data_IF_674719340347
#
_entry.id   IF_674719340347
#
_cell.length_a   1.000
_cell.length_b   1.000
_cell.length_c   1.000
_cell.angle_alpha   90.00
_cell.angle_beta   90.00
_cell.angle_gamma   90.00
#
_symmetry.space_group_name_H-M   'P 1'
#
loop_
_entity.id
_entity.type
_entity.pdbx_description
1 polymer ?
#
# COMPACT_ATOMS: atom_id res chain seq x y z
N UNK A 1 -12.74 27.79 -10.53
CA UNK A 1 -12.83 26.24 -10.20
C UNK A 1 -12.15 25.71 -10.23
N UNK A 2 -11.67 25.07 -8.84
CA UNK A 2 -10.08 23.94 -8.50
C UNK A 2 -9.53 23.32 -9.97
N UNK A 3 -8.94 23.25 -10.44
CA UNK A 3 -8.30 22.20 -11.06
C UNK A 3 -8.74 20.45 -10.37
N UNK A 4 -8.91 20.10 -11.93
CA UNK A 4 -9.23 18.83 -12.01
C UNK A 4 -8.25 17.78 -11.06
N UNK A 5 -8.89 16.31 -10.61
CA UNK A 5 -8.03 15.79 -10.30
C UNK A 5 -8.49 14.56 -11.15
N UNK A 6 -7.40 13.76 -11.86
CA UNK A 6 -7.82 12.29 -12.51
C UNK A 6 -7.43 11.31 -11.60
N UNK A 7 -8.27 10.37 -11.74
CA UNK A 7 -8.45 9.19 -11.00
C UNK A 7 -8.35 7.97 -11.59
N UNK A 8 -7.37 7.28 -11.73
CA UNK A 8 -6.85 5.72 -13.23
C UNK A 8 -7.34 5.14 -11.79
N UNK A 9 -8.83 4.05 -11.92
CA UNK A 9 -9.34 3.26 -11.40
C UNK A 9 -10.00 3.77 -10.46
N UNK A 10 -11.47 3.75 -10.31
CA UNK A 10 -12.43 4.22 -9.61
C UNK A 10 -12.86 2.90 -8.64
N UNK A 11 -11.96 1.90 -8.03
CA UNK A 11 -12.53 1.13 -7.39
C UNK A 11 -13.21 1.68 -5.87
N UNK A 12 -13.40 0.26 -5.06
CA UNK A 12 -13.41 1.20 -3.63
C UNK A 12 -12.84 1.91 -2.83
N UNK A 13 -11.09 1.73 -2.96
CA UNK A 13 -10.54 3.56 -2.82
C UNK A 13 -10.53 4.50 -3.65
N UNK A 14 -10.72 4.42 -4.59
CA UNK A 14 -10.39 5.66 -5.81
C UNK A 14 -11.72 6.07 -5.49
N UNK A 15 -12.84 5.62 -5.25
CA UNK A 15 -13.97 6.29 -4.09
C UNK A 15 -13.97 6.67 -3.16
N UNK A 16 -12.93 6.74 -2.11
CA UNK A 16 -12.77 7.22 -0.75
C UNK A 16 -12.03 8.73 -0.90
N UNK A 17 -11.18 8.87 -2.31
CA UNK A 17 -10.26 9.70 -2.41
C UNK A 17 -10.87 10.78 -3.38
N UNK A 18 -11.72 10.01 -4.14
CA UNK A 18 -13.03 10.81 -4.81
C UNK A 18 -13.55 11.68 -3.95
N UNK A 19 -14.63 11.47 -3.54
CA UNK A 19 -15.12 11.90 -2.32
C UNK A 19 -14.77 13.05 -1.35
N UNK A 20 -13.23 12.77 -1.25
CA UNK A 20 -12.25 13.77 -0.57
C UNK A 20 -12.10 14.91 -1.60
N UNK A 21 -11.59 14.85 -2.46
CA UNK A 21 -11.11 15.94 -3.45
C UNK A 21 -12.36 16.30 -4.36
N UNK A 22 -13.86 16.33 -4.08
CA UNK A 22 -14.89 16.02 -4.62
C UNK A 22 -15.55 17.73 -3.34
N UNK A 23 -15.52 16.98 -1.90
CA UNK A 23 -15.63 17.48 -0.94
C UNK A 23 -14.27 18.84 -0.53
N UNK A 24 -13.08 18.81 -1.61
CA UNK A 24 -12.32 19.99 -0.85
C UNK A 24 -12.61 20.74 -1.91
N UNK A 25 -13.13 20.52 -3.20
CA UNK A 25 -13.77 21.45 -4.40
C UNK A 25 -13.27 20.89 -5.80
N UNK A 26 -12.43 20.15 -6.02
CA UNK A 26 -11.88 19.61 -6.81
C UNK A 26 -12.68 19.04 -7.71
N UNK A 27 -13.07 19.15 -8.91
CA UNK A 27 -13.45 18.44 -10.15
C UNK A 27 -12.94 17.03 -10.12
N UNK A 28 -13.32 15.68 -10.17
CA UNK A 28 -12.89 14.59 -10.25
C UNK A 28 -13.03 14.27 -11.45
N UNK A 29 -12.11 13.73 -12.03
CA UNK A 29 -11.99 12.86 -13.71
C UNK A 29 -11.49 11.80 -13.76
N UNK A 30 -12.49 10.46 -13.58
CA UNK A 30 -12.32 9.07 -13.74
C UNK A 30 -11.76 8.71 -14.88
N UNK A 31 -11.16 7.85 -15.18
CA UNK A 31 -10.20 7.22 -16.18
C UNK A 31 -10.58 5.56 -15.72
N UNK A 32 -10.90 4.89 -16.64
CA UNK A 32 -11.14 3.64 -15.93
C UNK A 32 -10.79 2.26 -17.31
N UNK A 33 -10.20 1.68 -16.85
CA UNK A 33 -9.92 0.44 -18.00
C UNK A 33 -9.72 0.33 -19.20
N UNK A 34 -11.05 0.72 -20.03
CA UNK A 34 -11.07 0.87 -21.57
C UNK A 34 -10.89 1.89 -21.77
N UNK A 35 -10.57 3.45 -20.89
CA UNK A 35 -10.65 4.29 -21.65
C UNK A 35 -8.54 4.86 -21.72
N UNK A 36 -8.79 5.48 -22.98
CA UNK A 36 -6.89 5.69 -23.33
C UNK A 36 -6.84 7.12 -22.89
N UNK A 37 -5.40 6.60 -21.94
CA UNK A 37 -4.61 7.60 -21.04
C UNK A 37 -3.92 8.79 -21.95
N UNK A 38 -3.94 8.79 -23.24
CA UNK A 38 -3.20 9.87 -24.24
C UNK A 38 -4.42 10.35 -24.51
N UNK A 39 -5.96 10.06 -24.60
CA UNK A 39 -6.82 10.87 -25.28
C UNK A 39 -7.04 11.29 -23.47
N UNK A 40 -7.24 10.44 -22.60
CA UNK A 40 -7.79 11.50 -21.52
C UNK A 40 -6.82 12.91 -21.22
N UNK A 41 -5.49 12.43 -21.17
CA UNK A 41 -4.04 13.52 -21.12
C UNK A 41 -4.50 14.60 -22.14
N UNK A 42 -5.29 14.42 -23.50
CA UNK A 42 -5.53 15.92 -24.85
C UNK A 42 -7.09 16.28 -23.87
N UNK A 43 -7.59 15.56 -23.16
CA UNK A 43 -9.13 16.43 -22.95
C UNK A 43 -8.56 16.93 -21.49
N UNK A 44 -7.65 16.62 -20.45
CA UNK A 44 -7.46 17.12 -19.14
C UNK A 44 -5.84 16.99 -19.49
N UNK A 45 -5.09 18.42 -20.13
CA UNK A 45 -4.04 18.18 -20.04
C UNK A 45 -3.18 18.64 -18.80
N UNK A 46 -3.71 19.13 -18.00
CA UNK A 46 -2.96 19.86 -16.86
C UNK A 46 -3.97 19.99 -15.51
N UNK A 47 -3.76 18.44 -15.30
CA UNK A 47 -4.72 17.98 -13.52
C UNK A 47 -4.19 18.82 -12.45
N UNK A 48 -4.69 18.61 -11.60
CA UNK A 48 -4.02 19.58 -10.08
C UNK A 48 -2.95 18.02 -9.66
N UNK A 49 -3.93 16.90 -9.88
CA UNK A 49 -2.87 15.76 -9.48
C UNK A 49 -3.50 14.41 -10.21
N UNK A 50 -2.82 13.26 -10.57
CA UNK A 50 -3.49 12.27 -11.45
C UNK A 50 -2.88 11.16 -9.84
N UNK A 51 -4.08 10.40 -10.09
CA UNK A 51 -4.32 9.20 -8.86
C UNK A 51 -4.34 7.70 -9.06
N UNK A 52 -3.64 7.42 -9.43
CA UNK A 52 -3.22 5.68 -9.75
C UNK A 52 -3.68 4.36 -8.37
N UNK A 53 -5.34 4.23 -8.97
CA UNK A 53 -6.27 3.66 -7.89
C UNK A 53 -6.64 2.33 -8.55
N UNK A 54 -5.52 1.77 -9.02
CA UNK A 54 -5.94 0.28 -10.11
C UNK A 54 -5.39 -0.90 -9.08
N UNK A 55 -5.54 -2.07 -9.43
CA UNK A 55 -4.75 -3.10 -8.54
C UNK A 55 -3.50 -3.43 -8.69
N UNK A 56 -2.89 -4.11 -7.97
CA UNK A 56 -0.92 -4.15 -7.86
C UNK A 56 -0.70 -4.81 -8.87
N UNK A 57 -1.55 -5.75 -9.56
CA UNK A 57 -1.16 -6.35 -10.77
C UNK A 57 -1.58 -5.33 -12.53
N UNK A 58 -2.27 -4.71 -12.14
CA UNK A 58 -2.22 -3.74 -13.44
C UNK A 58 -1.62 -2.25 -13.30
N UNK A 59 -0.93 -2.12 -11.75
CA UNK A 59 -0.23 -0.98 -12.12
C UNK A 59 1.18 -0.94 -13.00
N UNK A 60 1.72 -1.50 -12.87
CA UNK A 60 2.77 -1.84 -13.88
C UNK A 60 2.61 -1.35 -15.59
N UNK A 61 1.49 -1.85 -16.21
CA UNK A 61 0.56 -1.88 -17.26
C UNK A 61 0.35 0.15 -17.63
N UNK A 62 -0.23 0.52 -16.40
CA UNK A 62 -0.40 1.61 -16.34
C UNK A 62 0.88 2.97 -16.52
N UNK A 63 1.70 2.34 -15.58
CA UNK A 63 2.66 3.33 -15.56
C UNK A 63 3.11 3.44 -16.51
N UNK A 64 3.72 2.23 -17.48
CA UNK A 64 4.36 2.45 -18.79
C UNK A 64 3.05 3.05 -20.03
N UNK A 65 2.14 3.16 -19.47
CA UNK A 65 0.91 3.76 -20.42
C UNK A 65 0.99 5.38 -20.08
N UNK A 66 1.45 5.61 -18.94
CA UNK A 66 1.48 6.97 -18.70
C UNK A 66 1.91 8.20 -18.99
N UNK A 67 0.95 9.47 -19.33
CA UNK A 67 1.25 10.23 -20.29
C UNK A 67 2.44 11.20 -19.96
N UNK A 68 3.30 11.68 -20.71
CA UNK A 68 4.85 12.17 -19.66
C UNK A 68 4.39 13.68 -19.26
N UNK A 69 3.14 14.38 -19.77
CA UNK A 69 2.58 15.77 -19.29
C UNK A 69 2.03 15.23 -17.85
N UNK A 70 1.19 14.04 -17.18
CA UNK A 70 0.99 13.81 -15.97
C UNK A 70 2.56 13.20 -15.10
N UNK A 71 3.56 13.04 -15.54
CA UNK A 71 4.64 12.47 -14.57
C UNK A 71 4.26 12.92 -13.22
N UNK A 72 4.73 14.49 -13.26
CA UNK A 72 4.97 15.45 -11.96
C UNK A 72 3.77 15.18 -11.12
N UNK A 73 2.99 14.60 -11.47
CA UNK A 73 1.34 14.86 -11.05
C UNK A 73 0.97 13.42 -10.47
N UNK A 74 2.19 12.57 -10.51
CA UNK A 74 1.38 11.13 -9.87
C UNK A 74 1.27 11.04 -8.43
N UNK A 75 0.30 10.03 -7.98
CA UNK A 75 0.16 9.86 -6.83
C UNK A 75 -0.52 8.58 -6.83
N UNK A 76 0.64 8.03 -5.86
CA UNK A 76 0.54 6.20 -5.77
C UNK A 76 0.03 5.61 -4.47
N UNK A 77 -0.78 4.94 -4.50
CA UNK A 77 -1.40 4.22 -3.48
C UNK A 77 -1.43 2.71 -2.72
N UNK A 78 -0.64 2.02 -3.66
CA UNK A 78 -0.63 0.45 -3.96
C UNK A 78 0.47 -0.04 -2.58
N UNK A 79 -0.73 -1.33 -2.33
CA UNK A 79 0.33 -1.85 -1.16
C UNK A 79 1.44 -3.14 -1.83
N UNK A 80 2.31 -3.00 -0.95
CA UNK A 80 3.73 -4.07 -1.06
C UNK A 80 4.52 -2.90 -2.01
N UNK A 81 4.65 -1.79 -2.48
CA UNK A 81 4.90 -0.58 -3.37
C UNK A 81 6.23 -0.49 -1.91
N UNK A 82 7.57 -0.21 -3.17
CA UNK A 82 8.61 -0.06 -2.64
C UNK A 82 9.39 0.56 -3.80
N UNK A 83 10.47 1.01 -3.30
CA UNK A 83 11.21 2.63 -4.22
C UNK A 83 11.51 2.05 -5.78
N UNK A 84 12.21 1.01 -5.57
CA UNK A 84 12.16 0.57 -7.05
C UNK A 84 11.22 0.20 -8.04
N UNK A 85 10.11 -0.15 -7.81
CA UNK A 85 9.04 0.05 -8.44
C UNK A 85 8.24 1.47 -9.03
N UNK A 86 8.91 2.39 -8.17
CA UNK A 86 8.32 4.06 -9.05
C UNK A 86 9.62 4.78 -9.30
N UNK A 87 10.86 4.12 -9.21
CA UNK A 87 11.75 5.17 -9.63
C UNK A 87 12.47 5.96 -10.48
N UNK A 88 11.78 5.72 -11.79
CA UNK A 88 11.32 6.39 -12.98
C UNK A 88 10.02 7.44 -12.80
N UNK A 89 9.83 7.91 -11.61
CA UNK A 89 8.74 8.74 -11.57
C UNK A 89 9.66 9.43 -9.93
N UNK A 90 10.31 10.24 -9.78
CA UNK A 90 11.43 10.71 -8.47
C UNK A 90 10.10 11.83 -8.34
N UNK A 91 9.59 12.53 -9.09
CA UNK A 91 8.20 13.42 -8.43
C UNK A 91 6.95 12.91 -7.79
N UNK A 92 6.71 11.33 -8.06
CA UNK A 92 5.80 10.82 -7.40
C UNK A 92 5.36 10.90 -5.74
N UNK A 93 4.32 11.46 -5.89
CA UNK A 93 3.63 11.44 -3.70
C UNK A 93 3.15 10.02 -3.73
N UNK A 94 3.73 9.59 -2.74
CA UNK A 94 3.61 8.01 -2.76
C UNK A 94 2.29 8.21 -1.05
N UNK A 95 1.45 7.67 -1.03
CA UNK A 95 0.54 7.19 0.26
C UNK A 95 0.86 5.58 1.21
N UNK A 96 1.02 5.45 1.89
CA UNK A 96 0.52 4.15 2.43
C UNK A 96 -0.40 3.89 3.10
N UNK A 97 -1.64 3.45 2.43
CA UNK A 97 -2.76 3.14 2.75
C UNK A 97 -3.10 2.52 4.16
N UNK A 98 -3.55 3.53 5.69
CA UNK A 98 -3.80 2.11 6.76
C UNK A 98 -5.37 2.77 6.85
N UNK A 99 -6.68 2.54 6.10
CA UNK A 99 -7.46 2.72 6.54
C UNK A 99 -8.26 0.98 5.46
N UNK A 100 -9.23 0.41 6.14
CA UNK A 100 -9.88 -0.60 4.72
C UNK A 100 -11.48 0.10 4.76
N UNK A 101 -11.85 -0.51 3.74
CA UNK A 101 -12.84 -0.30 2.51
C UNK A 101 -13.14 -1.95 1.69
N UNK A 102 -14.44 -1.59 2.45
CA UNK A 102 -15.61 -3.03 1.73
C UNK A 102 -16.55 -2.56 1.18
N UNK A 103 -17.19 -2.83 0.48
CA UNK A 103 -18.72 -2.91 0.43
C UNK A 103 -19.78 -2.78 0.89
N UNK A 104 -20.33 -1.90 0.89
CA UNK A 104 -21.55 -1.79 2.15
C UNK A 104 -20.94 -1.17 3.27
N UNK A 105 -19.56 -0.94 3.46
CA UNK A 105 -19.35 -0.57 4.91
C UNK A 105 -18.87 0.53 4.64
N UNK A 106 -18.95 1.59 5.26
CA UNK A 106 -18.06 3.25 5.43
C UNK A 106 -16.50 2.76 5.55
N UNK A 107 -15.49 3.71 5.63
CA UNK A 107 -13.83 3.73 5.95
C UNK A 107 -13.71 3.53 7.03
N UNK A 108 -12.75 2.23 7.66
CA UNK A 108 -12.29 2.27 8.87
C UNK A 108 -11.06 2.84 9.03
N UNK A 109 -10.67 3.69 9.49
CA UNK A 109 -9.17 3.84 10.25
C UNK A 109 -8.37 2.84 10.63
N UNK A 110 -7.37 2.49 10.70
CA UNK A 110 -5.99 1.80 11.72
C UNK A 110 -5.51 2.81 12.39
N UNK A 111 -4.93 3.17 11.51
CA UNK A 111 -3.84 4.31 11.56
C UNK A 111 -3.58 5.47 11.22
N UNK A 112 -3.03 6.68 10.97
CA UNK A 112 -2.55 7.43 10.18
C UNK A 112 -1.75 7.06 8.88
N UNK A 113 -2.57 7.53 7.41
CA UNK A 113 -1.72 7.00 6.53
C UNK A 113 -0.79 7.53 6.46
N UNK A 114 1.03 7.41 6.18
CA UNK A 114 1.94 8.12 6.00
C UNK A 114 2.09 8.14 4.22
N UNK A 115 2.34 9.44 4.41
CA UNK A 115 2.37 10.50 2.95
C UNK A 115 3.80 11.04 2.54
N UNK A 116 4.71 11.14 1.41
CA UNK A 116 5.86 11.55 1.07
C UNK A 116 5.61 11.86 -0.29
N UNK A 117 5.63 13.26 -0.42
CA UNK A 117 5.86 14.05 -1.91
C UNK A 117 5.25 15.23 -2.25
N UNK A 118 5.28 15.63 -2.98
CA UNK A 118 4.20 17.35 -3.39
C UNK A 118 2.66 17.31 -3.07
N UNK A 119 2.58 16.12 -3.56
CA UNK A 119 0.47 16.24 -3.42
C UNK A 119 -0.10 15.81 -1.57
N UNK A 120 1.22 15.39 -0.79
CA UNK A 120 0.90 14.64 0.75
C UNK A 120 0.05 15.99 1.26
N UNK A 121 0.14 17.17 1.08
CA UNK A 121 -1.03 18.26 1.91
C UNK A 121 -2.72 18.16 1.01
N UNK A 122 -2.51 18.07 -0.36
CA UNK A 122 -3.33 18.12 -1.36
C UNK A 122 -4.52 16.48 -1.13
N UNK A 123 -3.65 16.05 -0.29
CA UNK A 123 -3.89 14.31 -0.02
C UNK A 123 -4.73 14.35 1.60
N UNK A 124 -3.98 15.30 2.48
CA UNK A 124 -4.08 15.38 3.75
C UNK A 124 -5.39 16.36 3.99
N UNK A 125 -5.54 17.36 3.30
CA UNK A 125 -6.90 17.94 2.76
C UNK A 125 -7.93 17.64 2.44
N UNK A 126 -7.97 16.20 1.66
CA UNK A 126 -9.35 15.82 0.86
C UNK A 126 -9.63 15.03 1.73
N UNK A 127 -8.44 14.04 2.21
CA UNK A 127 -8.70 12.74 3.54
C UNK A 127 -9.44 13.57 4.55
N UNK A 128 -9.21 14.62 5.10
CA UNK A 128 -9.37 15.11 6.10
C UNK A 128 -10.91 15.66 6.21
N UNK A 129 -11.37 15.97 4.91
CA UNK A 129 -12.92 16.04 4.57
C UNK A 129 -13.58 15.07 4.77
N UNK A 130 -13.22 13.95 5.14
CA UNK A 130 -13.39 12.64 5.89
C UNK A 130 -13.11 12.37 7.34
N UNK A 131 -12.32 13.26 7.91
CA UNK A 131 -11.98 12.65 9.38
C UNK A 131 -11.15 11.68 9.09
N UNK A 132 -9.91 11.18 8.24
CA UNK A 132 -9.05 10.16 7.51
C UNK A 132 -7.69 10.59 7.70
N UNK A 133 -7.05 10.46 8.61
CA UNK A 133 -5.97 11.01 9.24
C UNK A 133 -4.53 10.71 8.28
N UNK A 134 -3.95 11.78 7.52
CA UNK A 134 -2.83 11.49 6.85
C UNK A 134 -1.47 11.99 8.16
N UNK A 135 0.01 11.24 7.49
CA UNK A 135 0.69 11.28 8.07
C UNK A 135 1.57 11.80 7.48
N UNK A 136 2.37 13.34 7.18
CA UNK A 136 3.32 13.83 6.17
C UNK A 136 4.69 13.39 6.93
N UNK A 137 5.14 12.29 5.72
CA UNK A 137 6.31 12.34 5.90
C UNK A 137 7.81 13.60 5.96
N UNK A 138 8.89 12.99 6.32
CA UNK A 138 9.77 14.35 5.96
C UNK A 138 11.10 13.89 4.92
N UNK A 139 11.30 13.01 4.83
CA UNK A 139 12.02 12.28 3.50
C UNK A 139 11.85 11.00 2.99
N UNK A 140 13.25 10.53 2.01
CA UNK A 140 12.54 8.99 1.39
C UNK A 140 13.02 8.05 2.47
N UNK A 141 14.18 8.40 3.88
CA UNK A 141 13.97 7.40 4.58
C UNK A 141 13.02 7.32 5.47
N UNK A 142 12.18 8.05 5.68
CA UNK A 142 11.28 7.66 6.48
C UNK A 142 9.86 6.99 5.53
N UNK A 143 9.58 7.56 4.32
CA UNK A 143 8.73 7.01 3.61
C UNK A 143 9.20 5.22 3.47
N UNK A 144 10.63 5.21 3.36
CA UNK A 144 11.13 3.72 2.97
C UNK A 144 10.39 2.68 4.30
N UNK A 145 10.54 3.27 5.41
CA UNK A 145 10.54 2.58 6.72
C UNK A 145 8.94 2.41 6.64
N UNK A 146 8.27 3.53 6.43
CA UNK A 146 6.39 2.63 6.51
C UNK A 146 5.74 1.91 5.38
N UNK A 147 6.49 2.26 3.72
CA UNK A 147 6.49 1.36 2.82
C UNK A 147 6.66 -0.29 3.67
N UNK A 148 7.86 -0.44 4.05
CA UNK A 148 8.23 -1.67 4.86
C UNK A 148 7.41 -2.06 6.13
N UNK A 149 7.41 -1.10 6.64
CA UNK A 149 6.51 -1.36 7.85
C UNK A 149 4.74 -2.18 7.43
N UNK A 150 4.33 -1.44 6.41
CA UNK A 150 3.29 -1.54 5.78
C UNK A 150 2.94 -3.00 4.70
N UNK A 151 4.68 -3.60 4.51
CA UNK A 151 4.58 -4.68 4.01
C UNK A 151 4.90 -5.82 5.52
N UNK A 152 5.45 -5.62 6.31
CA UNK A 152 5.69 -6.51 7.22
C UNK A 152 4.37 -6.29 7.77
N UNK A 153 3.54 -5.93 8.10
CA UNK A 153 2.31 -5.85 8.76
C UNK A 153 1.66 -6.69 7.97
N UNK A 154 1.25 -6.37 6.73
CA UNK A 154 -0.02 -7.40 5.99
C UNK A 154 0.66 -8.65 5.41
N UNK A 155 2.17 -9.13 5.59
CA UNK A 155 2.79 -10.37 5.19
C UNK A 155 2.52 -11.14 5.93
N UNK A 156 2.83 -10.52 7.37
CA UNK A 156 3.41 -11.60 8.63
C UNK A 156 1.65 -11.79 9.03
N UNK A 157 1.06 -10.83 8.91
CA UNK A 157 -0.44 -11.50 9.50
C UNK A 157 -1.07 -12.22 8.37
N UNK A 158 -1.35 -11.82 7.16
CA UNK A 158 -1.51 -13.24 6.16
C UNK A 158 -0.89 -14.22 6.19
N UNK A 159 0.35 -14.34 6.02
CA UNK A 159 1.17 -15.78 5.99
C UNK A 159 1.49 -16.32 6.96
N UNK A 160 1.31 -15.62 8.48
CA UNK A 160 1.15 -16.41 9.75
C UNK A 160 -0.20 -17.02 9.52
N UNK A 161 -0.92 -16.46 9.62
CA UNK A 161 -2.75 -16.38 9.41
C UNK A 161 -2.99 -17.79 8.60
N UNK A 162 -2.66 -17.91 7.40
CA UNK A 162 -2.65 -19.30 6.77
C UNK A 162 -2.29 -20.79 7.79
N UNK A 163 -1.89 -20.66 8.66
CA UNK A 163 -1.64 -22.00 9.60
C UNK A 163 -2.29 -21.17 10.86
N UNK A 164 -2.84 -20.30 11.35
CA UNK A 164 -3.21 -19.86 12.73
C UNK A 164 -4.82 -19.35 12.61
N UNK A 165 -4.95 -18.88 11.66
CA UNK A 165 -6.11 -18.26 11.43
C UNK A 165 -6.12 -17.05 12.06
N UNK A 166 -7.83 -16.85 12.45
CA UNK A 166 -7.74 -15.52 13.67
C UNK A 166 -7.42 -14.16 13.27
N UNK A 167 -7.87 -13.21 14.21
CA UNK A 167 -7.37 -12.44 14.65
C UNK A 167 -5.59 -11.54 14.73
N UNK A 168 -5.29 -10.81 14.56
CA UNK A 168 -4.26 -9.70 14.48
C UNK A 168 -3.55 -9.59 15.92
N UNK A 169 -4.73 -9.71 16.70
CA UNK A 169 -4.42 -9.91 18.26
C UNK A 169 -4.97 -11.47 18.69
N UNK A 170 -5.07 -12.33 18.08
CA UNK A 170 -4.75 -13.96 18.66
C UNK A 170 -3.42 -14.23 17.97
N UNK A 171 -3.09 -13.79 17.08
CA UNK A 171 -1.96 -14.17 16.32
C UNK A 171 -0.84 -13.82 17.50
N UNK A 172 -0.83 -12.39 17.93
CA UNK A 172 0.58 -12.52 18.62
C UNK A 172 0.61 -12.55 20.11
N UNK A 173 -0.73 -12.86 20.75
CA UNK A 173 -1.17 -13.54 22.29
C UNK A 173 -1.14 -14.78 22.05
N UNK A 174 -1.64 -15.71 21.36
CA UNK A 174 -1.19 -16.70 21.43
C UNK A 174 -0.34 -17.57 20.07
N UNK A 175 -0.20 -16.78 19.85
CA UNK A 175 1.11 -17.40 18.46
C UNK A 175 1.85 -17.05 17.94
N UNK A 176 2.55 -15.86 18.99
CA UNK A 176 3.54 -15.44 18.89
C UNK A 176 4.75 -15.48 17.70
N UNK A 177 5.10 -16.94 18.61
CA UNK A 177 6.34 -17.45 17.82
C UNK A 177 6.65 -17.83 16.43
N UNK A 178 5.23 -18.27 15.81
CA UNK A 178 4.81 -18.13 14.17
C UNK A 178 4.79 -16.29 13.70
N UNK A 179 4.26 -16.05 14.49
CA UNK A 179 4.33 -14.23 14.18
C UNK A 179 5.54 -14.09 14.05
N UNK A 180 7.03 -14.22 14.68
CA UNK A 180 7.54 -13.62 14.98
C UNK A 180 8.50 -14.11 14.12
N UNK A 181 8.65 -15.87 14.01
CA UNK A 181 9.23 -16.50 12.48
C UNK A 181 9.02 -15.98 11.46
N UNK A 182 7.93 -15.55 11.18
CA UNK A 182 7.04 -15.06 9.73
C UNK A 182 7.90 -13.60 9.61
N UNK A 183 7.70 -12.84 10.72
CA UNK A 183 7.96 -11.56 10.51
C UNK A 183 9.97 -11.35 10.22
N UNK A 184 10.13 -12.03 10.73
CA UNK A 184 11.97 -12.14 10.80
C UNK A 184 12.20 -12.48 9.45
N UNK A 185 11.89 -13.01 8.65
CA UNK A 185 11.83 -13.78 7.28
C UNK A 185 11.64 -12.73 6.36
N UNK A 186 9.97 -12.10 6.88
CA UNK A 186 9.70 -10.95 5.71
C UNK A 186 11.03 -9.90 6.03
N UNK A 187 11.41 -9.43 7.41
CA UNK A 187 12.41 -8.61 6.99
C UNK A 187 13.50 -8.80 6.35
N UNK A 188 13.88 -10.12 6.34
CA UNK A 188 15.11 -10.59 5.89
C UNK A 188 14.65 -9.90 4.16
N UNK A 189 13.68 -10.49 3.72
CA UNK A 189 12.61 -10.43 2.42
C UNK A 189 13.05 -8.60 1.87
N UNK A 190 12.54 -7.64 2.86
CA UNK A 190 12.56 -6.35 2.42
C UNK A 190 13.85 -6.02 2.79
N UNK A 191 15.15 -5.59 3.59
CA UNK A 191 16.42 -5.66 3.71
C UNK A 191 16.96 -6.39 2.37
N UNK A 192 16.89 -7.52 1.69
CA UNK A 192 16.95 -8.02 0.23
C UNK A 192 16.46 -6.92 -1.18
N UNK A 193 15.22 -6.80 -0.87
CA UNK A 193 14.71 -5.98 -2.03
C UNK A 193 14.71 -4.30 -2.12
N UNK A 194 14.86 -3.90 -0.70
CA UNK A 194 15.28 -2.25 -0.86
C UNK A 194 16.97 -1.95 -0.10
N UNK A 195 17.90 -3.04 -0.48
CA UNK A 195 19.44 -3.09 -0.26
C UNK A 195 19.58 -2.43 1.41
N UNK A 196 18.87 -1.96 2.09
CA UNK A 196 18.66 -1.35 3.59
C UNK A 196 18.36 -2.10 4.49
N UNK A 197 19.32 -2.03 5.89
CA UNK A 197 19.14 -2.73 7.31
C UNK A 197 17.99 -2.05 8.10
N UNK A 198 17.45 -3.22 8.91
CA UNK A 198 16.42 -2.23 9.13
C UNK A 198 17.01 -3.24 11.15
N UNK A 199 16.93 -2.17 12.29
CA UNK A 199 16.35 -2.46 13.56
C UNK A 199 15.06 -3.66 13.60
N UNK A 200 15.39 -4.85 13.34
CA UNK A 200 14.09 -5.47 13.84
C UNK A 200 13.05 -5.59 14.53
N UNK A 201 13.82 -5.05 15.72
CA UNK A 201 12.49 -4.98 16.48
C UNK A 201 12.01 -3.73 16.78
N UNK A 202 12.40 -3.14 16.55
CA UNK A 202 11.85 -1.19 16.31
C UNK A 202 10.87 -1.54 15.31
N UNK A 203 10.89 -2.49 14.31
CA UNK A 203 10.16 -2.76 12.99
C UNK A 203 9.08 -3.45 13.40
N UNK A 204 9.28 -4.55 14.28
CA UNK A 204 8.61 -5.22 14.41
C UNK A 204 7.38 -5.18 16.05
N UNK A 205 8.05 -3.57 16.85
CA UNK A 205 6.98 -2.89 17.87
C UNK A 205 6.47 -2.02 17.03
N UNK A 206 6.90 -1.47 15.78
CA UNK A 206 6.09 -0.70 15.15
C UNK A 206 4.90 -1.33 14.80
N UNK A 207 4.65 -2.71 14.00
CA UNK A 207 3.99 -3.16 13.34
C UNK A 207 2.59 -3.48 14.68
N UNK A 208 3.54 -4.00 15.67
CA UNK A 208 2.32 -4.29 16.99
C UNK A 208 1.41 -3.33 17.32
N UNK A 209 2.18 -1.87 17.27
CA UNK A 209 1.15 -0.18 17.36
C UNK A 209 0.34 -0.67 16.23
N UNK A 210 0.55 -1.41 15.20
CA UNK A 210 -0.74 -0.73 14.52
C UNK A 210 -1.56 -2.35 14.48
N UNK A 211 -1.22 -3.34 15.32
CA UNK A 211 -2.25 -3.99 15.45
C UNK A 211 -3.28 -3.46 16.61
N UNK A 212 -2.61 -3.01 17.78
CA UNK A 212 -3.90 -2.17 18.95
C UNK A 212 -4.55 -1.43 17.93
N UNK A 213 -3.94 -0.38 16.71
CA UNK A 213 -4.99 0.15 15.74
C UNK A 213 -6.53 -0.94 15.74
N UNK A 214 -6.51 -2.39 15.37
CA UNK A 214 -7.66 -2.86 14.91
C UNK A 214 -7.19 -4.13 15.11
N UNK A 215 -7.10 -4.45 16.49
CA UNK A 215 -6.88 -5.92 17.17
C UNK A 215 -7.65 -7.22 16.58
N UNK A 216 -9.18 -6.84 16.01
CA UNK A 216 -10.02 -7.57 16.08
C UNK A 216 -9.90 -7.85 14.35
N UNK A 217 -8.70 -7.42 13.50
CA UNK A 217 -8.49 -7.33 12.16
C UNK A 217 -8.32 -9.27 12.14
N UNK A 218 -8.82 -9.73 10.62
CA UNK A 218 -8.71 -10.68 10.36
C UNK A 218 -7.52 -11.15 10.04
N UNK A 219 -6.60 -12.07 10.04
CA UNK A 219 -4.87 -12.48 9.80
C UNK A 219 -5.20 -13.06 8.65
N UNK A 220 -6.19 -13.32 7.92
CA UNK A 220 -6.44 -14.22 6.53
C UNK A 220 -7.73 -13.39 5.98
N UNK A 221 -7.38 -13.08 4.28
CA UNK A 221 -8.64 -12.39 3.29
C UNK A 221 -8.29 -13.97 2.19
N UNK A 222 -8.73 -13.96 1.00
CA UNK A 222 -8.30 -14.27 -0.10
C UNK A 222 -7.20 -14.09 -0.55
N UNK A 223 -6.82 -13.16 -0.38
CA UNK A 223 -5.18 -12.61 -0.99
C UNK A 223 -4.59 -13.08 0.01
N UNK A 224 -3.90 -13.79 0.92
CA UNK A 224 -3.19 -14.40 1.60
C UNK A 224 -2.37 -15.44 1.02
N UNK A 225 -2.76 -16.62 0.22
CA UNK A 225 -1.86 -17.59 -0.30
C UNK A 225 -1.28 -16.89 -1.62
N UNK A 226 -1.46 -16.03 -2.19
CA UNK A 226 -0.94 -15.10 -3.59
C UNK A 226 0.10 -14.23 -3.08
N UNK A 227 0.26 -13.99 -1.31
CA UNK A 227 1.13 -13.22 -0.97
C UNK A 227 1.88 -13.84 -0.38
N UNK A 228 2.24 -15.09 0.32
CA UNK A 228 3.35 -16.18 0.00
C UNK A 228 3.44 -16.39 -0.85
N UNK A 229 2.86 -16.69 -2.57
CA UNK A 229 3.53 -17.24 -3.43
C UNK A 229 4.48 -15.95 -4.16
N UNK A 230 4.45 -14.69 -4.22
CA UNK A 230 4.71 -13.88 -4.32
C UNK A 230 6.17 -13.68 -3.60
N UNK A 231 5.92 -13.91 -1.88
CA UNK A 231 7.05 -13.06 -1.40
C UNK A 231 8.02 -14.68 -1.46
N UNK A 232 7.66 -15.60 -1.65
CA UNK A 232 8.41 -16.84 -2.04
C UNK A 232 9.05 -16.94 -3.66
N UNK A 233 8.17 -16.19 -4.41
CA UNK A 233 8.91 -15.94 -5.89
C UNK A 233 10.15 -14.10 -5.84
N UNK A 234 9.50 -13.74 -4.61
CA UNK A 234 10.91 -13.05 -4.66
C UNK A 234 12.22 -13.05 -3.90
N UNK A 235 11.97 -14.28 -2.94
CA UNK A 235 13.12 -15.20 -1.84
C UNK A 235 14.22 -15.75 -3.63
N UNK A 236 13.19 -16.43 -4.74
CA UNK A 236 13.62 -16.75 -5.15
C UNK A 236 14.72 -16.44 -6.67
N UNK A 237 13.99 -15.52 -6.85
CA UNK A 237 14.66 -14.28 -7.61
C UNK A 237 16.19 -13.26 -7.39
N UNK A 238 16.01 -13.45 -5.95
CA UNK A 238 16.66 -12.58 -5.01
C UNK A 238 17.70 -13.56 -4.93
N UNK A 239 17.87 -14.84 -5.15
CA UNK A 239 18.62 -16.34 -4.53
C UNK A 239 18.29 -15.96 -2.55
N UNK A 240 17.48 -15.59 -2.14
CA UNK A 240 17.09 -15.96 -0.70
C UNK A 240 16.89 -17.01 -0.16
N UNK A 241 17.26 -17.72 0.93
CA UNK A 241 16.26 -18.99 1.44
C UNK A 241 15.48 -18.57 2.67
N UNK A 242 14.48 -18.67 2.68
CA UNK A 242 13.31 -18.56 3.88
C UNK A 242 12.39 -19.58 4.21
N UNK A 243 13.30 -20.36 4.83
CA UNK A 243 13.23 -21.58 5.52
C UNK A 243 11.64 -21.90 5.96
N UNK A 244 10.90 -20.80 6.69
CA UNK A 244 9.75 -20.91 7.64
C UNK A 244 8.84 -20.44 6.67
N UNK A 245 8.89 -19.78 5.63
CA UNK A 245 8.41 -19.39 4.45
C UNK A 245 7.47 -20.72 3.81
N UNK A 246 9.04 -21.52 3.52
CA UNK A 246 8.88 -22.34 2.44
C UNK A 246 7.83 -24.05 3.14
N UNK A 247 8.38 -23.88 4.50
CA UNK A 247 7.95 -24.68 5.30
C UNK A 247 6.54 -24.31 5.90
N UNK A 248 5.94 -23.33 5.30
CA UNK A 248 4.22 -23.22 5.64
C UNK A 248 3.46 -23.09 4.20
N UNK A 249 4.58 -22.71 3.05
CA UNK A 249 3.91 -22.84 1.89
C UNK A 249 3.61 -24.70 1.44
N UNK A 250 4.31 -25.61 2.41
CA UNK A 250 4.51 -27.35 1.87
C UNK A 250 3.24 -27.60 2.73
N UNK A 251 2.89 -26.93 3.97
CA UNK A 251 1.87 -27.21 4.49
C UNK A 251 0.63 -27.26 4.49
N UNK A 252 0.56 -26.40 3.02
CA UNK A 252 -0.42 -26.28 2.74
C UNK A 252 -1.04 -26.74 1.12
N UNK A 253 -0.77 -27.71 0.70
CA UNK A 253 -0.32 -28.75 -0.36
C UNK A 253 -0.58 -30.08 0.26
#
# INVERSE_FOLDING_TARGET
>A
MKPPVVIIGVGEMGGVFARGFLRLGHPVYPVTRDQNLQQAATDIPNPEAVLIAVGEKDLPGVLEQLPDRWKDKVILLQNELLPADFAHLPQATVISVWFEKKPGMDYKVIIPSPCFGPHCKLLGDALGKLDIPVKMLSGEDELLFELVLKNLYILTTNIAGLKTGGTVGELWSEHQDTARKVANEIITLQEQLTGTTFDRETLIQAMLAAFEGDPNHQCMGRSAPTRLERALNHAERENLELPGLMQLASEMH
#
